data_IF_302862603274
#
_entry.id   IF_302862603274
#
_cell.length_a   1.000
_cell.length_b   1.000
_cell.length_c   1.000
_cell.angle_alpha   90.00
_cell.angle_beta   90.00
_cell.angle_gamma   90.00
#
_symmetry.space_group_name_H-M   'P 1'
#
loop_
_entity.id
_entity.type
_entity.pdbx_description
1 polymer ?
#
# COMPACT_ATOMS: atom_id res chain seq x y z
N UNK A 1 32.71 -10.57 -19.18
CA UNK A 1 31.36 -10.09 -18.60
C UNK A 1 31.04 -8.81 -18.80
N UNK A 2 30.14 -8.95 -19.67
CA UNK A 2 29.64 -7.49 -20.04
C UNK A 2 28.84 -6.79 -18.93
N UNK A 3 29.28 -5.70 -17.97
CA UNK A 3 28.91 -5.55 -16.97
C UNK A 3 27.37 -4.12 -17.42
N UNK A 4 26.45 -5.30 -17.32
CA UNK A 4 25.28 -4.47 -17.67
C UNK A 4 24.94 -3.67 -16.15
N UNK A 5 25.13 -1.97 -17.00
CA UNK A 5 24.81 -1.07 -16.19
C UNK A 5 23.77 -0.76 -15.62
N UNK A 6 23.22 -0.92 -14.50
CA UNK A 6 22.36 -0.67 -13.68
C UNK A 6 21.53 1.08 -13.64
N UNK A 7 20.30 1.28 -14.99
CA UNK A 7 20.07 2.99 -15.00
C UNK A 7 19.06 3.30 -14.73
N UNK A 8 19.01 4.12 -13.64
CA UNK A 8 17.53 4.12 -12.96
C UNK A 8 16.91 5.71 -13.61
N UNK A 9 16.23 6.45 -13.42
CA UNK A 9 15.35 7.12 -14.50
C UNK A 9 16.11 8.54 -14.56
N UNK A 10 15.86 9.32 -15.67
CA UNK A 10 16.47 10.40 -15.31
C UNK A 10 16.48 11.84 -14.59
N UNK A 11 14.76 11.58 -14.31
CA UNK A 11 13.80 12.03 -13.79
C UNK A 11 14.43 12.18 -11.99
N UNK A 12 14.62 10.68 -11.62
CA UNK A 12 15.10 10.55 -10.23
C UNK A 12 16.32 11.28 -9.40
N UNK A 13 15.60 12.13 -8.02
CA UNK A 13 16.78 12.74 -7.55
C UNK A 13 18.19 12.31 -7.42
N UNK A 14 19.14 12.63 -8.03
CA UNK A 14 20.38 12.37 -8.12
C UNK A 14 20.72 11.20 -8.80
N UNK A 15 20.00 10.60 -9.60
CA UNK A 15 20.33 9.32 -9.78
C UNK A 15 19.42 7.88 -9.28
N UNK A 16 18.95 8.29 -8.25
CA UNK A 16 18.43 7.58 -6.90
C UNK A 16 17.25 6.36 -7.38
N UNK A 17 17.58 5.18 -6.89
CA UNK A 17 16.32 4.19 -6.27
C UNK A 17 14.98 4.70 -5.67
N UNK A 18 13.94 4.29 -6.12
CA UNK A 18 12.43 4.81 -5.56
C UNK A 18 12.57 3.49 -4.54
N UNK A 19 12.55 4.20 -2.87
CA UNK A 19 11.95 3.51 -2.00
C UNK A 19 11.20 1.92 -2.67
N UNK A 20 9.69 2.57 -2.84
CA UNK A 20 8.74 1.28 -3.16
C UNK A 20 9.57 0.78 -4.08
N UNK A 21 10.41 0.69 -5.08
CA UNK A 21 10.69 -0.11 -5.84
C UNK A 21 11.64 -0.94 -5.73
N UNK A 22 12.35 -0.84 -4.88
CA UNK A 22 13.52 -1.43 -4.21
C UNK A 22 13.26 -1.82 -2.58
N UNK A 23 12.24 -1.57 -2.42
CA UNK A 23 11.73 -2.26 -0.80
C UNK A 23 10.56 -3.37 -1.32
N UNK A 24 10.04 -3.37 -2.73
CA UNK A 24 8.82 -4.19 -2.56
C UNK A 24 9.21 -5.36 -3.23
N UNK A 25 10.23 -5.84 -3.35
CA UNK A 25 10.46 -7.12 -3.78
C UNK A 25 10.65 -8.38 -2.84
N UNK A 26 10.42 -8.01 -1.49
CA UNK A 26 11.25 -8.89 -0.70
C UNK A 26 10.38 -10.10 -0.34
N UNK A 27 9.39 -10.32 -0.77
CA UNK A 27 8.45 -10.98 -0.31
C UNK A 27 7.56 -12.10 -1.65
N UNK A 28 8.23 -11.43 -2.54
CA UNK A 28 8.45 -12.41 -4.25
C UNK A 28 9.63 -13.37 -4.06
N UNK A 29 11.17 -12.81 -3.74
CA UNK A 29 12.37 -13.06 -3.93
C UNK A 29 12.73 -14.33 -2.69
N UNK A 30 11.91 -13.81 -1.45
CA UNK A 30 12.08 -14.67 -0.49
C UNK A 30 11.57 -16.32 -0.56
N UNK A 31 9.88 -16.08 -0.90
CA UNK A 31 9.43 -17.13 -1.51
C UNK A 31 10.34 -17.91 -3.03
N UNK A 32 10.30 -17.30 -3.97
CA UNK A 32 11.34 -17.86 -5.12
C UNK A 32 12.75 -18.55 -4.39
N UNK A 33 13.09 -17.89 -3.55
CA UNK A 33 14.07 -19.20 -2.76
C UNK A 33 13.92 -20.21 -2.33
N UNK A 34 12.77 -20.04 -1.45
CA UNK A 34 12.09 -21.20 -1.12
C UNK A 34 11.65 -22.43 -1.51
N UNK A 35 10.87 -21.81 -2.90
CA UNK A 35 10.67 -22.61 -3.85
C UNK A 35 11.27 -23.55 -4.93
N UNK A 36 12.52 -22.66 -5.03
CA UNK A 36 13.79 -23.41 -6.31
C UNK A 36 15.07 -23.84 -4.99
N UNK A 37 14.98 -23.53 -4.00
CA UNK A 37 16.22 -23.95 -3.10
C UNK A 37 17.50 -23.00 -3.69
N UNK A 38 17.29 -21.78 -4.29
CA UNK A 38 18.32 -21.42 -4.96
C UNK A 38 18.43 -20.04 -3.94
N UNK A 39 19.48 -19.90 -3.17
CA UNK A 39 19.44 -18.80 -1.75
C UNK A 39 19.74 -17.09 -2.58
N UNK A 40 19.80 -17.00 -3.64
CA UNK A 40 20.32 -16.05 -4.78
C UNK A 40 19.60 -14.85 -4.27
N UNK A 41 17.82 -15.20 -4.45
CA UNK A 41 16.90 -14.48 -4.32
C UNK A 41 16.98 -13.84 -3.48
N UNK A 42 16.84 -14.66 -1.91
CA UNK A 42 16.84 -14.06 -0.79
C UNK A 42 18.12 -13.03 -0.11
N UNK A 43 18.87 -13.71 -0.61
CA UNK A 43 20.52 -12.38 -0.89
C UNK A 43 20.02 -11.51 -0.61
N UNK A 44 19.72 -11.20 -2.25
CA UNK A 44 19.40 -9.97 -2.91
C UNK A 44 18.71 -9.15 -1.79
N UNK A 45 17.28 -9.67 -1.50
CA UNK A 45 16.87 -8.51 -0.43
C UNK A 45 17.15 -8.35 0.63
N UNK A 46 17.94 -9.87 1.35
CA UNK A 46 18.38 -9.16 2.30
C UNK A 46 19.83 -8.01 2.65
N UNK A 47 20.44 -8.14 1.71
CA UNK A 47 21.41 -7.17 1.21
C UNK A 47 20.12 -5.47 0.92
N UNK A 48 19.04 -5.37 0.54
CA UNK A 48 18.66 -4.49 1.00
C UNK A 48 18.23 -4.17 2.05
N UNK A 49 17.63 -4.61 2.51
CA UNK A 49 17.17 -4.48 4.35
C UNK A 49 18.61 -4.52 5.11
N UNK A 50 19.75 -4.42 5.12
CA UNK A 50 20.91 -4.54 5.92
C UNK A 50 21.23 -3.16 5.56
N UNK A 51 21.52 -2.22 3.95
CA UNK A 51 21.67 -1.08 4.16
C UNK A 51 20.54 -0.06 4.39
N UNK A 52 19.52 -0.99 4.64
CA UNK A 52 18.34 0.06 4.71
C UNK A 52 18.36 0.25 6.42
N UNK A 53 18.82 -0.67 7.18
CA UNK A 53 18.92 -0.77 8.67
C UNK A 53 19.95 0.24 8.98
N UNK A 54 21.33 0.25 8.22
CA UNK A 54 22.03 0.43 9.04
C UNK A 54 22.08 2.43 8.76
N UNK A 55 21.55 2.19 8.18
CA UNK A 55 21.41 4.09 7.44
C UNK A 55 20.50 5.13 8.29
N UNK A 56 21.36 5.74 8.69
CA UNK A 56 20.39 7.01 9.81
C UNK A 56 19.25 7.43 8.79
N UNK A 57 18.14 7.56 9.28
CA UNK A 57 16.51 7.83 9.41
C UNK A 57 16.46 9.05 9.88
N UNK A 58 16.29 10.29 9.01
CA UNK A 58 16.07 11.52 9.46
C UNK A 58 14.58 11.39 10.13
N UNK A 59 14.31 11.31 11.35
CA UNK A 59 13.33 11.76 12.18
C UNK A 59 12.85 9.99 12.26
N UNK A 60 13.42 9.60 12.38
CA UNK A 60 13.26 7.85 11.76
C UNK A 60 12.42 7.22 10.59
N UNK A 61 12.46 8.38 9.90
CA UNK A 61 11.42 8.32 8.68
C UNK A 61 12.33 7.94 7.47
N UNK A 62 12.14 7.30 6.05
CA UNK A 62 12.18 7.16 5.30
C UNK A 62 12.73 7.74 3.93
N UNK A 63 13.56 8.55 3.80
CA UNK A 63 13.70 9.39 2.25
C UNK A 63 12.47 8.07 0.94
N UNK A 64 12.25 8.83 0.28
CA UNK A 64 11.94 7.97 -0.72
C UNK A 64 12.64 7.34 -1.96
N UNK A 65 13.97 8.16 -1.75
CA UNK A 65 14.97 8.04 -3.00
C UNK A 65 16.65 7.83 -2.32
N UNK A 66 16.87 6.82 -2.76
CA UNK A 66 18.66 5.94 -2.25
C UNK A 66 19.30 5.65 -3.28
N UNK A 67 20.56 6.62 -3.35
CA UNK A 67 21.34 6.45 -4.21
C UNK A 67 22.33 4.67 -4.18
N UNK A 68 22.22 4.25 -5.20
CA UNK A 68 22.21 2.71 -5.40
C UNK A 68 24.04 2.87 -5.67
N UNK A 69 24.99 4.00 -5.75
CA UNK A 69 26.47 4.07 -5.61
C UNK A 69 26.74 4.13 -4.05
N UNK A 70 26.49 5.18 -3.79
CA UNK A 70 27.01 5.87 -2.64
C UNK A 70 26.29 5.16 -1.14
N UNK A 71 24.92 4.98 -1.36
CA UNK A 71 23.80 4.23 -0.08
C UNK A 71 23.87 5.49 0.77
N UNK A 72 23.47 6.86 0.22
CA UNK A 72 23.12 7.90 0.68
C UNK A 72 21.79 7.66 0.26
N UNK A 73 21.41 8.35 1.10
CA UNK A 73 19.74 9.29 0.92
C UNK A 73 19.59 10.33 -0.40
N UNK A 74 18.83 10.62 -1.31
CA UNK A 74 18.51 11.53 -2.14
C UNK A 74 17.86 12.62 -1.08
N UNK A 75 16.75 13.40 -2.15
CA UNK A 75 15.97 14.28 -1.64
C UNK A 75 15.16 13.88 -0.26
N UNK A 76 14.63 14.72 0.97
CA UNK A 76 14.06 14.30 1.75
C UNK A 76 12.84 14.80 1.82
N UNK A 77 12.09 13.72 1.03
CA UNK A 77 11.15 13.16 0.92
C UNK A 77 10.50 11.84 0.94
N UNK A 78 9.48 12.54 2.01
CA UNK A 78 8.95 10.90 2.93
C UNK A 78 7.27 10.84 2.71
N UNK A 79 7.25 9.72 1.96
CA UNK A 79 5.18 9.91 1.65
C UNK A 79 5.10 7.67 1.91
N UNK A 80 3.85 7.96 2.67
CA UNK A 80 3.20 6.84 2.66
C UNK A 80 2.38 6.74 1.20
N UNK A 81 2.19 7.49 0.54
CA UNK A 81 1.71 7.29 -0.95
C UNK A 81 2.67 7.02 -1.98
N UNK A 82 3.01 7.74 -3.25
CA UNK A 82 3.48 7.50 -4.26
C UNK A 82 4.87 7.18 -3.99
N UNK A 83 5.92 6.66 -4.62
CA UNK A 83 7.22 5.87 -4.10
C UNK A 83 7.92 5.81 -2.83
N UNK A 84 7.14 5.27 -2.00
CA UNK A 84 7.53 4.75 -0.58
C UNK A 84 6.05 3.78 -0.06
N UNK A 85 5.12 4.38 -0.24
CA UNK A 85 3.91 2.80 -0.37
C UNK A 85 3.98 1.79 0.57
N UNK A 86 4.47 1.03 -0.46
CA UNK A 86 4.55 -0.56 -0.53
C UNK A 86 5.93 -1.10 -0.07
N UNK A 87 6.96 0.17 0.51
CA UNK A 87 7.87 -0.81 1.38
C UNK A 87 7.49 -1.07 2.66
N UNK A 88 6.67 0.13 2.92
CA UNK A 88 6.11 -0.46 4.75
C UNK A 88 4.87 -1.52 4.69
N UNK A 89 4.48 -1.22 3.72
CA UNK A 89 3.67 -2.66 3.31
C UNK A 89 4.66 -4.06 3.37
N UNK A 90 5.55 -4.51 2.69
CA UNK A 90 6.23 -5.13 2.53
C UNK A 90 7.30 -5.47 4.06
N UNK A 91 7.67 -4.94 4.62
CA UNK A 91 8.15 -5.16 6.04
C UNK A 91 7.21 -5.66 7.09
N UNK A 92 5.77 -5.42 7.44
CA UNK A 92 4.87 -6.08 7.75
C UNK A 92 4.44 -7.36 6.78
N UNK A 93 4.03 -7.56 5.78
CA UNK A 93 3.56 -8.14 5.00
C UNK A 93 5.15 -9.93 5.39
N UNK A 94 6.33 -9.42 4.43
CA UNK A 94 7.08 -10.26 5.07
C UNK A 94 7.23 -11.15 6.29
N UNK A 95 6.78 -10.30 7.70
CA UNK A 95 6.73 -10.73 9.06
C UNK A 95 5.76 -11.63 8.73
N UNK A 96 4.33 -11.57 8.69
CA UNK A 96 3.45 -12.11 8.38
C UNK A 96 3.65 -13.59 7.53
N UNK A 97 4.16 -13.36 5.67
CA UNK A 97 4.89 -14.16 5.20
C UNK A 97 5.63 -15.63 5.64
N UNK A 98 6.58 -15.04 6.63
CA UNK A 98 7.48 -16.20 7.03
C UNK A 98 6.80 -16.82 8.37
N UNK A 99 5.48 -16.73 8.57
CA UNK A 99 5.14 -17.33 9.82
C UNK A 99 5.37 -16.91 10.60
N UNK A 100 5.46 -15.27 10.84
CA UNK A 100 5.76 -14.31 12.08
C UNK A 100 7.14 -14.17 12.83
N UNK A 101 8.39 -15.12 11.96
CA UNK A 101 9.21 -15.12 12.12
C UNK A 101 10.88 -14.28 11.84
N UNK A 102 10.35 -13.48 10.91
CA UNK A 102 11.10 -12.10 10.29
C UNK A 102 11.22 -11.34 11.15
N UNK A 103 12.07 -11.09 12.24
CA UNK A 103 11.77 -10.25 13.84
C UNK A 103 12.61 -8.62 13.02
N UNK A 104 13.73 -9.03 11.82
CA UNK A 104 13.71 -7.53 11.76
C UNK A 104 12.62 -7.28 10.64
N UNK A 105 12.09 -7.46 10.04
CA UNK A 105 10.87 -6.95 9.09
C UNK A 105 10.07 -6.45 10.47
N UNK A 106 9.30 -6.90 11.28
CA UNK A 106 8.70 -6.50 12.21
C UNK A 106 9.15 -5.05 12.83
N UNK A 107 10.31 -5.58 13.33
CA UNK A 107 10.87 -4.47 14.01
C UNK A 107 10.85 -2.91 13.37
N UNK A 108 11.37 -3.04 11.65
CA UNK A 108 11.68 -2.19 11.25
C UNK A 108 10.25 -1.49 11.04
N UNK A 109 9.28 -2.34 10.92
CA UNK A 109 8.18 -2.04 10.50
C UNK A 109 7.65 -1.19 11.87
N UNK A 110 7.60 -1.79 12.53
CA UNK A 110 7.15 -0.69 14.07
C UNK A 110 7.68 0.16 13.94
N UNK A 111 9.15 0.35 14.15
CA UNK A 111 9.51 1.86 14.10
C UNK A 111 9.49 2.94 13.27
N UNK A 112 9.01 2.28 11.95
CA UNK A 112 9.00 3.22 10.75
C UNK A 112 7.18 3.75 11.22
N UNK A 113 6.31 2.78 11.43
CA UNK A 113 4.87 3.41 11.50
C UNK A 113 5.01 4.31 12.91
N UNK A 114 5.96 4.24 13.75
CA UNK A 114 5.12 5.43 14.95
C UNK A 114 6.18 6.46 14.51
N UNK A 115 7.05 6.21 13.64
CA UNK A 115 8.03 7.41 13.07
C UNK A 115 6.80 8.65 11.82
N UNK A 116 5.90 7.32 11.26
CA UNK A 116 4.90 8.20 10.38
C UNK A 116 3.99 8.89 10.85
N UNK A 117 3.15 8.04 12.68
CA UNK A 117 2.40 8.44 13.18
C UNK A 117 2.49 9.88 14.00
N UNK A 118 3.95 9.83 14.38
CA UNK A 118 4.35 10.94 14.84
C UNK A 118 4.40 12.17 13.72
N UNK A 119 4.98 12.00 13.18
CA UNK A 119 4.90 12.76 11.69
C UNK A 119 4.26 13.01 10.87
N UNK A 120 3.84 12.33 10.36
CA UNK A 120 2.12 12.23 9.23
C UNK A 120 1.31 12.24 9.12
N UNK A 121 0.59 11.49 10.11
CA UNK A 121 -0.82 11.48 10.79
C UNK A 121 -1.21 12.81 11.37
N UNK A 122 -2.62 13.06 10.86
CA UNK A 122 -2.53 14.24 11.29
C UNK A 122 -4.42 14.33 11.03
N UNK A 123 -4.96 15.11 11.90
CA UNK A 123 -7.01 15.14 11.83
C UNK A 123 -7.02 16.40 11.03
N UNK A 124 -8.03 16.38 10.39
CA UNK A 124 -8.27 18.01 9.71
C UNK A 124 -9.35 18.73 10.63
N UNK A 125 -9.41 19.82 10.76
CA UNK A 125 -10.50 20.35 10.89
C UNK A 125 -12.01 19.70 11.27
N UNK A 126 -12.44 19.11 10.20
CA UNK A 126 -13.52 18.24 10.00
C UNK A 126 -13.70 17.13 10.74
N UNK A 127 -12.36 16.67 11.19
CA UNK A 127 -12.38 15.05 12.31
C UNK A 127 -11.64 14.34 11.42
N UNK A 128 -11.40 14.45 10.24
CA UNK A 128 -10.78 13.29 9.31
C UNK A 128 -9.44 13.13 9.52
N UNK A 129 -8.61 11.55 10.00
CA UNK A 129 -7.82 11.45 9.90
C UNK A 129 -6.94 11.13 8.67
N UNK A 130 -6.07 11.88 8.56
CA UNK A 130 -5.22 11.86 6.96
C UNK A 130 -3.47 11.38 7.31
N UNK A 131 -2.76 10.85 6.13
CA UNK A 131 -1.44 10.89 6.10
C UNK A 131 -1.03 11.95 5.30
N UNK A 132 -0.07 12.31 5.83
CA UNK A 132 0.66 13.64 4.33
C UNK A 132 1.89 13.16 4.19
N UNK A 133 1.91 14.27 3.13
CA UNK A 133 3.54 13.81 2.45
C UNK A 133 4.47 14.94 3.25
N UNK A 134 5.88 14.22 3.96
CA UNK A 134 6.73 15.11 4.27
C UNK A 134 8.19 15.56 3.04
N UNK A 135 8.05 17.09 3.21
CA UNK A 135 8.87 16.98 2.34
C UNK A 135 10.08 18.41 2.76
N UNK A 136 11.42 17.86 2.95
CA UNK A 136 12.05 18.73 3.60
C UNK A 136 11.73 19.58 5.06
N UNK A 137 11.14 18.60 5.92
CA UNK A 137 10.40 18.56 6.80
C UNK A 137 9.32 19.36 7.11
N UNK A 138 8.52 19.97 6.15
CA UNK A 138 7.72 20.47 5.85
C UNK A 138 6.42 19.51 5.26
N UNK A 139 4.97 19.60 5.91
CA UNK A 139 4.20 18.75 5.82
C UNK A 139 3.43 19.25 4.60
N UNK A 140 3.09 18.59 3.40
CA UNK A 140 1.93 18.69 2.73
C UNK A 140 0.61 17.79 3.17
N UNK A 141 0.05 18.49 3.22
CA UNK A 141 -1.55 18.42 3.99
C UNK A 141 -2.68 17.64 2.21
N UNK A 142 -1.69 16.79 1.91
CA UNK A 142 -2.34 15.81 0.74
C UNK A 142 -2.19 14.67 0.84
N UNK A 143 -3.21 13.88 0.35
CA UNK A 143 -3.19 12.25 0.17
C UNK A 143 -3.31 11.81 -0.70
N UNK A 144 -2.76 10.93 -1.34
CA UNK A 144 -2.49 10.34 -2.82
C UNK A 144 -3.99 9.32 -2.45
N UNK A 145 -4.75 9.00 -3.44
CA UNK A 145 -5.01 7.29 -3.48
C UNK A 145 -4.52 6.16 -3.26
N UNK A 146 -3.39 6.61 -4.03
CA UNK A 146 -2.18 5.45 -3.31
C UNK A 146 -2.15 4.88 -1.77
N UNK A 147 -2.08 6.00 -1.20
CA UNK A 147 -2.31 6.02 0.49
C UNK A 147 -3.24 5.43 1.15
N UNK A 148 -4.45 5.30 0.36
CA UNK A 148 -5.06 4.23 1.12
C UNK A 148 -5.23 2.93 1.14
N UNK A 149 -4.55 2.77 0.96
CA UNK A 149 -4.05 1.07 1.15
C UNK A 149 -3.66 0.81 2.93
N UNK A 150 -2.89 2.17 3.42
CA UNK A 150 -2.92 2.47 4.55
C UNK A 150 -3.77 1.94 5.91
N UNK A 151 -4.98 2.04 5.42
CA UNK A 151 -6.03 1.62 6.46
C UNK A 151 -6.07 0.55 6.69
N UNK A 152 -6.02 -0.52 5.47
CA UNK A 152 -5.67 -1.90 5.73
C UNK A 152 -4.50 -2.29 6.30
N UNK A 153 -3.18 -1.69 5.95
CA UNK A 153 -1.92 -1.93 6.59
C UNK A 153 -2.11 -1.85 7.98
N UNK A 154 -2.32 -0.84 8.34
CA UNK A 154 -2.54 -0.16 10.09
C UNK A 154 -3.57 -1.13 10.56
N UNK A 155 -4.96 -2.02 10.15
CA UNK A 155 -5.72 -2.72 10.62
C UNK A 155 -4.94 -4.04 10.96
N UNK A 156 -4.07 -4.34 9.91
CA UNK A 156 -3.15 -6.09 9.91
C UNK A 156 -2.11 -5.41 11.21
N UNK A 157 -1.45 -4.04 10.93
CA UNK A 157 -0.62 -4.20 12.15
C UNK A 157 -0.93 -4.47 13.50
N UNK A 158 -2.09 -4.05 13.47
CA UNK A 158 -2.93 -3.74 15.02
C UNK A 158 -3.08 -5.65 15.33
N UNK A 159 -3.78 -6.23 14.65
CA UNK A 159 -3.72 -7.27 14.57
C UNK A 159 -3.26 -8.40 14.82
N UNK A 160 -1.97 -8.71 13.85
CA UNK A 160 -0.97 -9.34 13.85
C UNK A 160 -0.16 -9.43 14.94
N UNK A 161 0.08 -8.75 15.84
CA UNK A 161 1.12 -8.62 16.91
C UNK A 161 0.37 -7.95 18.16
N UNK A 162 -0.17 -8.81 19.00
CA UNK A 162 -1.27 -7.84 20.43
C UNK A 162 -0.20 -7.23 21.03
N UNK A 163 0.10 -5.95 21.01
CA UNK A 163 0.93 -5.04 22.03
C UNK A 163 0.63 -3.61 22.45
N UNK A 164 1.32 -2.98 22.80
CA UNK A 164 0.70 -1.28 23.02
C UNK A 164 0.31 -0.62 22.53
N UNK A 165 0.46 -0.58 21.04
CA UNK A 165 0.45 0.15 20.02
C UNK A 165 -0.61 -0.40 19.09
N UNK A 166 -1.52 -2.05 19.50
CA UNK A 166 -2.41 -2.23 18.52
C UNK A 166 -3.78 -1.38 18.47
N UNK A 167 -4.09 -0.99 19.87
CA UNK A 167 -5.58 -0.12 19.51
C UNK A 167 -5.24 1.36 18.77
N UNK A 168 -4.20 1.88 19.17
CA UNK A 168 -3.34 3.11 18.12
C UNK A 168 -4.01 2.59 16.84
N UNK A 169 -2.84 1.37 16.06
CA UNK A 169 -3.26 1.41 14.69
C UNK A 169 -4.23 1.05 14.33
N UNK A 170 -5.60 0.02 15.15
CA UNK A 170 -7.04 0.06 14.63
C UNK A 170 -7.60 1.48 14.33
N UNK A 171 -7.05 2.31 15.30
CA UNK A 171 -8.10 3.66 15.18
C UNK A 171 -7.77 4.24 13.76
N UNK A 172 -6.44 4.54 13.81
CA UNK A 172 -5.54 4.72 12.34
C UNK A 172 -5.88 4.13 11.33
N UNK A 173 -6.40 3.13 11.09
CA UNK A 173 -6.70 2.51 9.77
C UNK A 173 -8.20 2.41 10.18
N UNK A 174 -9.10 2.52 10.79
CA UNK A 174 -10.24 2.83 10.96
C UNK A 174 -10.18 4.42 10.01
N UNK A 175 -9.88 5.36 10.70
CA UNK A 175 -9.77 6.92 10.25
C UNK A 175 -9.65 7.01 9.25
N UNK A 176 -8.64 6.56 8.58
CA UNK A 176 -7.41 6.30 7.16
C UNK A 176 -8.52 5.84 6.47
N UNK A 177 -9.30 4.49 6.22
CA UNK A 177 -10.14 4.24 5.79
C UNK A 177 -11.33 4.92 5.29
N UNK A 178 -12.00 5.27 6.25
CA UNK A 178 -12.87 6.33 6.45
C UNK A 178 -13.09 7.61 5.55
N UNK A 179 -11.49 8.49 6.06
CA UNK A 179 -11.02 9.09 4.98
C UNK A 179 -11.16 8.97 3.33
N UNK A 180 -10.49 8.31 3.31
CA UNK A 180 -10.55 7.51 1.86
C UNK A 180 -11.57 7.19 1.36
N UNK A 181 -13.22 6.34 1.89
CA UNK A 181 -14.62 6.85 1.83
C UNK A 181 -15.32 7.96 1.69
N UNK A 182 -14.61 9.32 2.68
CA UNK A 182 -14.91 10.30 2.15
C UNK A 182 -14.64 11.14 0.49
N UNK A 183 -12.71 10.73 0.57
CA UNK A 183 -12.63 11.18 -0.93
C UNK A 183 -13.38 10.77 -2.15
N UNK A 184 -14.22 9.43 -1.98
CA UNK A 184 -15.50 8.98 -2.93
C UNK A 184 -16.55 9.65 -2.64
N UNK A 185 -17.06 9.51 -1.57
CA UNK A 185 -18.85 10.27 -1.52
C UNK A 185 -18.71 12.18 -1.87
N UNK A 186 -17.21 12.47 -1.88
CA UNK A 186 -17.45 14.20 -2.09
C UNK A 186 -17.16 14.08 -3.50
N UNK A 187 -17.36 13.52 -4.29
CA UNK A 187 -17.49 13.35 -5.52
C UNK A 187 -18.53 13.13 -6.37
N UNK A 188 -18.48 14.00 -7.67
CA UNK A 188 -20.14 13.44 -8.30
C UNK A 188 -20.40 12.30 -8.94
N UNK A 189 -19.31 11.58 -8.65
CA UNK A 189 -19.15 9.92 -9.88
C UNK A 189 -18.68 9.19 -8.59
N UNK A 190 -18.93 9.04 -7.58
CA UNK A 190 -18.71 8.49 -6.26
C UNK A 190 -17.17 7.70 -6.32
N UNK A 191 -16.67 7.72 -6.89
CA UNK A 191 -14.99 7.36 -7.26
C UNK A 191 -14.38 8.27 -6.65
N UNK A 192 -13.14 7.96 -6.26
CA UNK A 192 -11.73 8.74 -5.55
C UNK A 192 -10.67 9.53 -6.19
N UNK A 193 -10.72 10.74 -6.46
CA UNK A 193 -9.84 11.28 -7.39
C UNK A 193 -8.07 10.58 -6.83
N UNK A 194 -7.40 10.91 -7.66
CA UNK A 194 -6.04 9.87 -7.31
C UNK A 194 -5.34 10.66 -6.55
N UNK A 195 -5.26 11.85 -5.91
CA UNK A 195 -5.43 12.70 -4.76
C UNK A 195 -5.83 13.95 -4.30
N UNK A 196 -6.42 14.25 -2.79
CA UNK A 196 -6.92 14.89 -2.26
C UNK A 196 -6.36 15.75 -1.05
N UNK A 197 -7.24 16.63 -0.90
CA UNK A 197 -6.27 17.84 0.49
C UNK A 197 -7.10 17.91 1.13
N UNK A 198 -6.44 18.43 2.18
CA UNK A 198 -6.84 18.64 3.94
C UNK A 198 -6.71 20.33 4.18
N UNK A 199 -6.83 21.37 3.68
CA UNK A 199 -5.91 22.58 3.65
C UNK A 199 -7.03 23.63 2.82
N UNK A 200 -6.80 24.50 3.23
CA UNK A 200 -7.75 25.85 2.78
C UNK A 200 -8.95 25.54 2.58
N UNK A 201 -9.49 25.16 3.98
CA UNK A 201 -11.35 25.07 3.93
C UNK A 201 -11.59 23.62 3.17
N UNK A 202 -10.72 23.21 2.42
CA UNK A 202 -11.39 21.64 1.63
C UNK A 202 -10.85 20.63 2.40
N UNK A 203 -11.32 19.25 2.72
CA UNK A 203 -10.86 17.95 3.08
C UNK A 203 -11.46 17.02 2.08
N UNK A 204 -10.54 16.05 1.63
CA UNK A 204 -10.91 14.89 1.11
C UNK A 204 -11.06 15.27 -0.20
N UNK A 205 -10.70 15.91 -1.40
CA UNK A 205 -11.10 16.49 -3.01
C UNK A 205 -10.23 17.58 -3.44
N UNK A 206 -9.62 16.59 -4.29
CA UNK A 206 -8.79 17.04 -5.34
C UNK A 206 -8.81 18.89 -5.85
N UNK A 207 -8.18 19.56 -5.65
CA UNK A 207 -7.86 20.97 -6.05
C UNK A 207 -7.42 20.97 -7.56
N UNK A 208 -6.59 20.64 -8.07
CA UNK A 208 -5.78 20.59 -9.05
C UNK A 208 -6.45 19.61 -10.11
N UNK A 209 -6.21 19.79 -11.20
CA UNK A 209 -7.11 19.49 -12.67
C UNK A 209 -6.49 18.23 -12.79
N UNK A 210 -5.14 18.12 -12.27
CA UNK A 210 -4.12 16.74 -12.68
C UNK A 210 -4.46 16.11 -11.54
N UNK A 211 -5.26 16.21 -10.70
CA UNK A 211 -5.04 15.34 -9.74
C UNK A 211 -6.80 14.85 -9.52
N UNK A 212 -7.42 14.88 -10.05
CA UNK A 212 -8.93 14.84 -10.57
C UNK A 212 -9.09 13.37 -10.97
N UNK A 213 -8.31 12.90 -11.57
CA UNK A 213 -8.76 11.58 -12.25
C UNK A 213 -8.61 10.55 -11.20
N UNK A 214 -9.54 8.98 -11.84
CA UNK A 214 -9.68 8.12 -11.43
C UNK A 214 -9.22 6.63 -12.42
N UNK A 215 -8.04 5.80 -12.43
CA UNK A 215 -7.47 4.85 -13.07
C UNK A 215 -7.67 3.59 -12.57
N UNK A 216 -9.32 2.85 -11.79
CA UNK A 216 -9.55 2.46 -11.39
C UNK A 216 -8.29 1.66 -10.52
N UNK A 217 -8.14 2.55 -9.69
CA UNK A 217 -6.90 1.81 -8.64
C UNK A 217 -7.67 1.15 -7.14
N UNK A 218 -6.96 0.37 -6.99
CA UNK A 218 -7.88 -1.02 -5.91
C UNK A 218 -7.89 -0.31 -4.50
N UNK A 219 -7.00 0.41 -3.69
CA UNK A 219 -6.40 0.62 -2.67
C UNK A 219 -7.31 0.86 -1.22
N UNK A 220 -8.55 2.05 -1.64
CA UNK A 220 -9.52 2.31 -0.74
C UNK A 220 -10.28 0.74 -0.92
N UNK A 221 -10.20 -0.49 -1.90
CA UNK A 221 -10.79 -1.58 -1.61
C UNK A 221 -9.76 -2.83 -0.55
N UNK A 222 -8.87 -2.38 -1.22
CA UNK A 222 -7.92 -3.41 -0.50
C UNK A 222 -8.45 -3.17 1.08
N UNK A 223 -8.48 -1.46 1.54
CA UNK A 223 -8.82 -1.24 3.22
C UNK A 223 -10.04 -1.54 3.25
N UNK A 224 -11.34 -1.63 2.73
CA UNK A 224 -12.37 -2.06 3.17
C UNK A 224 -11.99 -3.54 3.09
N UNK A 225 -11.76 -4.39 2.45
CA UNK A 225 -11.50 -5.64 2.86
C UNK A 225 -10.67 -6.23 3.96
N UNK A 226 -9.86 -5.60 4.38
CA UNK A 226 -9.12 -5.86 5.01
C UNK A 226 -9.99 -5.79 6.39
N UNK A 227 -10.19 -4.69 6.85
CA UNK A 227 -10.65 -3.81 7.42
C UNK A 227 -12.36 -4.42 7.94
N UNK A 228 -13.00 -4.91 6.86
CA UNK A 228 -14.29 -6.05 7.31
C UNK A 228 -13.72 -6.83 7.41
N UNK A 229 -12.90 -8.22 7.08
CA UNK A 229 -11.90 -9.52 7.72
C UNK A 229 -12.06 -9.22 9.39
N UNK A 230 -11.36 -8.30 9.60
CA UNK A 230 -10.73 -7.70 10.88
C UNK A 230 -11.79 -7.54 11.85
N UNK A 231 -13.01 -6.51 11.47
CA UNK A 231 -14.22 -6.36 12.30
C UNK A 231 -15.01 -6.42 12.16
N UNK A 232 -15.56 -7.34 11.02
CA UNK A 232 -16.92 -7.51 10.56
C UNK A 232 -18.12 -5.83 10.70
N UNK A 233 -17.85 -4.99 10.48
CA UNK A 233 -18.27 -3.85 10.51
C UNK A 233 -18.92 -3.80 9.12
N UNK A 234 -20.34 -4.02 9.01
CA UNK A 234 -20.90 -3.91 7.87
C UNK A 234 -20.96 -2.72 6.91
N UNK A 235 -20.86 -1.39 7.66
CA UNK A 235 -20.29 -0.25 6.53
C UNK A 235 -19.70 -0.72 5.72
N UNK A 236 -17.78 -1.72 5.81
CA UNK A 236 -17.32 -1.94 4.87
C UNK A 236 -17.88 -2.41 3.46
N UNK A 237 -19.04 -3.14 4.11
CA UNK A 237 -19.15 -3.97 2.65
C UNK A 237 -20.35 -2.89 2.20
N UNK A 238 -20.99 -2.03 2.62
CA UNK A 238 -21.70 -1.21 1.93
C UNK A 238 -20.99 -0.27 1.44
N UNK A 239 -20.24 0.76 1.79
CA UNK A 239 -19.00 1.45 1.12
C UNK A 239 -18.68 0.60 0.05
N UNK A 240 -18.54 -0.38 -0.10
CA UNK A 240 -17.65 -1.48 -1.49
C UNK A 240 -18.93 -1.66 -2.40
N UNK A 241 -20.16 -1.68 -2.24
CA UNK A 241 -21.09 -1.66 -2.98
C UNK A 241 -21.63 -0.46 -3.54
N UNK A 242 -21.52 0.61 -2.83
CA UNK A 242 -21.68 1.91 -3.29
C UNK A 242 -20.50 2.30 -4.51
N UNK A 243 -19.48 1.95 -4.27
CA UNK A 243 -17.73 1.96 -5.17
C UNK A 243 -18.05 0.75 -6.48
N UNK A 244 -18.96 0.25 -6.43
CA UNK A 244 -19.19 -1.15 -7.34
C UNK A 244 -19.83 -0.46 -8.28
N UNK A 245 -21.48 0.09 -7.79
CA UNK A 245 -22.62 0.54 -8.95
C UNK A 245 -21.64 1.85 -9.48
N UNK A 246 -20.65 2.58 -8.58
CA UNK A 246 -20.20 3.78 -8.85
C UNK A 246 -19.19 3.31 -10.70
N UNK A 247 -18.28 2.37 -10.35
CA UNK A 247 -17.64 1.37 -11.59
C UNK A 247 -18.46 1.18 -12.42
N UNK A 248 -19.48 0.67 -12.01
CA UNK A 248 -20.62 0.26 -13.48
C UNK A 248 -20.79 1.25 -14.08
N UNK A 249 -21.77 2.56 -13.40
CA UNK A 249 -22.07 3.69 -13.86
C UNK A 249 -21.38 4.32 -14.97
N UNK A 250 -19.90 4.83 -14.02
CA UNK A 250 -19.09 5.50 -14.95
C UNK A 250 -17.54 5.11 -15.79
N UNK A 251 -17.39 3.66 -14.96
CA UNK A 251 -16.01 3.57 -16.06
C UNK A 251 -16.43 1.93 -17.23
N UNK A 252 -17.53 1.71 -16.22
CA UNK A 252 -17.96 0.26 -17.75
C UNK A 252 -18.30 0.71 -19.02
N UNK A 253 -17.24 -0.05 -20.21
CA UNK A 253 -17.99 0.28 -21.21
C UNK A 253 -18.48 -0.86 -22.26
N UNK A 254 -18.74 -0.88 -23.61
CA UNK A 254 -19.54 -1.99 -24.18
C UNK A 254 -18.56 -3.11 -24.32
N UNK A 255 -17.33 -2.80 -23.86
CA UNK A 255 -15.90 -4.13 -24.08
C UNK A 255 -14.64 -4.11 -22.55
N UNK A 256 -14.99 -3.29 -21.97
CA UNK A 256 -14.30 -3.30 -20.94
C UNK A 256 -14.96 -2.36 -20.08
N UNK A 257 -13.17 -1.98 -18.99
CA UNK A 257 -13.55 -1.10 -17.80
C UNK A 257 -12.38 -0.17 -18.00
N UNK A 258 -12.79 1.31 -18.44
CA UNK A 258 -11.75 2.45 -18.64
C UNK A 258 -11.72 3.50 -17.40
N UNK A 259 -10.91 4.73 -16.88
CA UNK A 259 -9.84 5.11 -16.04
C UNK A 259 -10.98 6.92 -16.57
N UNK A 260 -11.54 7.89 -15.25
CA UNK A 260 -11.92 8.76 -15.78
C UNK A 260 -10.96 10.05 -15.69
N UNK A 261 -10.81 10.88 -16.49
CA UNK A 261 -9.96 12.10 -16.28
C UNK A 261 -10.17 12.90 -15.24
N UNK A 262 -11.63 13.12 -15.08
CA UNK A 262 -12.52 13.98 -13.53
C UNK A 262 -13.86 13.32 -12.86
N UNK A 263 -13.68 13.13 -12.06
CA UNK A 263 -14.33 12.18 -11.20
C UNK A 263 -15.38 13.34 -10.73
N UNK A 264 -15.26 14.76 -10.94
CA UNK A 264 -16.17 15.68 -10.57
C UNK A 264 -17.52 15.56 -11.06
N UNK A 265 -17.35 15.28 -12.61
CA UNK A 265 -17.82 15.62 -13.80
C UNK A 265 -19.08 14.68 -14.09
N UNK A 266 -20.16 15.18 -14.30
CA UNK A 266 -21.74 14.05 -14.66
C UNK A 266 -21.27 13.34 -15.41
N UNK A 267 -20.52 13.54 -16.62
CA UNK A 267 -20.29 13.06 -17.94
C UNK A 267 -18.69 13.36 -18.38
N UNK A 268 -17.88 12.36 -17.21
CA UNK A 268 -16.24 12.37 -17.05
C UNK A 268 -15.67 11.98 -18.43
N UNK A 269 -14.62 12.68 -18.63
CA UNK A 269 -13.83 11.90 -20.09
C UNK A 269 -13.24 10.62 -19.80
N UNK A 270 -13.38 9.78 -20.64
CA UNK A 270 -12.80 8.57 -20.47
C UNK A 270 -10.83 8.73 -21.38
N UNK A 271 -10.27 7.55 -19.98
CA UNK A 271 -8.89 7.48 -20.72
C UNK A 271 -8.43 6.39 -21.67
N UNK A 272 -9.68 5.87 -21.79
CA UNK A 272 -9.23 4.52 -22.85
C UNK A 272 -7.99 3.84 -22.51
N UNK A 273 -8.00 3.23 -20.92
CA UNK A 273 -7.25 2.21 -20.64
C UNK A 273 -7.84 1.38 -19.56
N UNK A 274 -7.68 0.32 -20.04
CA UNK A 274 -8.02 -0.66 -18.81
C UNK A 274 -6.77 -1.29 -17.98
N UNK A 275 -6.31 -1.18 -17.15
CA UNK A 275 -5.37 -1.05 -16.06
C UNK A 275 -5.48 -2.50 -15.78
N UNK A 276 -4.17 -3.76 -15.80
CA UNK A 276 -3.88 -4.68 -15.06
C UNK A 276 -4.68 -4.83 -13.74
N UNK A 277 -4.21 -4.25 -13.12
CA UNK A 277 -4.69 -4.25 -11.61
C UNK A 277 -6.30 -3.86 -11.49
N UNK A 278 -7.02 -3.33 -12.30
CA UNK A 278 -8.30 -3.34 -11.96
C UNK A 278 -9.10 -5.02 -11.81
N UNK A 279 -8.27 -5.53 -12.83
CA UNK A 279 -8.74 -7.23 -13.02
C UNK A 279 -7.78 -7.78 -11.54
N UNK A 280 -6.73 -8.04 -11.88
CA UNK A 280 -5.60 -8.47 -10.72
C UNK A 280 -6.33 -7.94 -8.84
N UNK A 281 -6.75 -6.81 -8.91
CA UNK A 281 -6.96 -5.79 -7.40
C UNK A 281 -8.10 -5.89 -7.16
N UNK A 282 -8.81 -5.08 -7.99
CA UNK A 282 -10.04 -3.90 -7.37
C UNK A 282 -11.02 -4.95 -7.60
N UNK A 283 -11.30 -5.57 -8.69
CA UNK A 283 -12.19 -6.86 -8.81
C UNK A 283 -12.21 -7.94 -7.93
N UNK A 284 -10.77 -8.23 -7.52
CA UNK A 284 -10.89 -9.35 -6.41
C UNK A 284 -10.70 -8.71 -4.82
N UNK A 285 -10.62 -7.95 -4.63
CA UNK A 285 -10.72 -6.90 -3.41
C UNK A 285 -12.01 -7.18 -3.15
N UNK A 286 -12.87 -6.65 -3.84
CA UNK A 286 -14.68 -6.28 -4.25
C UNK A 286 -15.18 -8.04 -4.42
N UNK A 287 -14.17 -8.76 -4.47
CA UNK A 287 -15.03 -9.94 -4.86
C UNK A 287 -14.94 -10.69 -3.48
N UNK A 288 -13.89 -10.76 -2.41
CA UNK A 288 -13.19 -11.20 -1.53
C UNK A 288 -14.13 -10.45 -0.26
N UNK A 289 -14.37 -8.92 -0.25
CA UNK A 289 -14.98 -8.30 0.44
C UNK A 289 -16.62 -8.54 0.66
N UNK A 290 -17.25 -9.11 -0.09
CA UNK A 290 -18.17 -10.54 -0.40
C UNK A 290 -18.45 -11.40 -0.20
N UNK A 291 -17.59 -12.11 -0.17
CA UNK A 291 -16.98 -13.93 0.50
C UNK A 291 -17.10 -13.88 1.96
N UNK A 292 -17.41 -15.39 2.09
CA UNK A 292 -16.82 -16.19 3.32
C UNK A 292 -15.65 -15.78 3.65
N UNK A 293 -15.67 -15.92 5.51
CA UNK A 293 -14.00 -15.38 5.56
C UNK A 293 -12.95 -16.72 5.46
N UNK A 294 -14.07 -17.83 4.92
CA UNK A 294 -12.74 -19.23 4.65
C UNK A 294 -12.63 -19.29 3.00
N UNK A 295 -12.91 -17.99 2.24
CA UNK A 295 -12.07 -17.97 0.84
C UNK A 295 -10.77 -17.30 1.07
N UNK A 296 -9.61 -17.48 1.18
CA UNK A 296 -8.31 -16.85 1.22
C UNK A 296 -7.94 -16.15 2.62
N UNK A 297 -8.14 -16.98 3.86
CA UNK A 297 -8.49 -16.38 5.17
C UNK A 297 -7.12 -16.13 5.17
N UNK A 298 -6.87 -14.72 5.85
CA UNK A 298 -5.83 -13.95 6.52
C UNK A 298 -4.48 -14.66 6.87
N UNK A 299 -5.44 -15.65 8.18
CA UNK A 299 -4.23 -16.32 8.81
C UNK A 299 -3.27 -17.39 7.99
N UNK A 300 -3.60 -17.62 6.74
CA UNK A 300 -3.50 -18.72 6.16
C UNK A 300 -2.56 -18.16 4.50
N UNK A 301 -3.21 -16.91 3.89
CA UNK A 301 -2.47 -16.03 2.95
C UNK A 301 -2.17 -14.42 3.60
N UNK A 302 -1.36 -14.48 2.84
CA UNK A 302 -0.65 -12.97 2.75
C UNK A 302 -0.92 -12.18 0.96
N UNK A 303 -1.45 -11.40 0.77
CA UNK A 303 -1.55 -10.49 -0.49
C UNK A 303 -0.16 -9.29 -0.53
N UNK A 304 0.62 -9.96 -1.90
CA UNK A 304 1.41 -9.15 -2.14
C UNK A 304 0.74 -7.80 -2.85
N UNK A 305 1.38 -7.00 -3.02
CA UNK A 305 1.34 -5.35 -3.69
C UNK A 305 0.58 -5.26 -5.10
N UNK A 306 0.33 -6.90 -5.24
CA UNK A 306 -0.54 -6.70 -6.80
C UNK A 306 -1.60 -7.64 -6.19
N UNK A 307 -2.42 -7.77 -5.34
CA UNK A 307 -3.39 -8.78 -4.94
C UNK A 307 -3.21 -10.07 -5.25
N UNK A 308 -1.89 -10.41 -5.22
CA UNK A 308 -1.81 -11.88 -5.66
C UNK A 308 -1.45 -12.82 -4.10
N UNK A 309 -2.17 -13.56 -4.12
CA UNK A 309 -2.04 -14.29 -2.67
C UNK A 309 -0.67 -15.58 -2.49
N UNK A 310 -0.38 -14.78 -1.45
CA UNK A 310 1.33 -16.39 -1.45
C UNK A 310 0.89 -16.82 -0.12
N UNK A 311 1.18 -18.32 -0.17
CA UNK A 311 0.95 -19.02 1.17
C UNK A 311 1.86 -18.34 2.47
N UNK A 312 1.26 -18.39 3.49
CA UNK A 312 2.11 -18.32 5.09
C UNK A 312 3.00 -19.37 5.31
N UNK A 313 3.48 -19.50 5.35
CA UNK A 313 5.06 -20.48 5.72
C UNK A 313 4.50 -20.95 7.21
N UNK A 314 4.44 -22.62 7.01
CA UNK A 314 4.12 -23.15 8.60
C UNK A 314 2.49 -23.47 8.83
N UNK A 315 1.89 -22.40 8.09
CA UNK A 315 0.78 -22.17 8.27
C UNK A 315 -0.44 -22.97 7.37
N UNK A 316 -0.25 -22.68 6.11
CA UNK A 316 -0.80 -22.72 4.61
C UNK A 316 -0.20 -24.26 4.39
N UNK A 317 -1.10 -25.21 3.81
CA UNK A 317 -0.35 -26.54 3.12
C UNK A 317 -0.35 -26.35 1.82
N UNK A 318 -0.57 -25.40 0.83
CA UNK A 318 0.11 -24.61 0.02
C UNK A 318 1.77 -24.01 -0.58
N UNK A 319 1.98 -23.91 0.63
CA UNK A 319 3.45 -23.41 0.98
C UNK A 319 4.36 -24.90 0.27
N UNK A 320 5.30 -24.37 -0.76
CA UNK A 320 5.94 -25.73 -1.51
C UNK A 320 7.66 -25.14 -1.22
N UNK A 321 8.29 -25.68 0.12
CA UNK A 321 9.48 -25.47 0.41
C UNK A 321 10.20 -26.30 -1.12
N UNK A 322 11.08 -25.84 -1.45
CA UNK A 322 12.36 -26.70 -2.09
C UNK A 322 12.55 -28.51 -1.30
N UNK A 323 12.80 -29.41 -2.32
CA UNK A 323 13.02 -30.72 -2.04
C UNK A 323 13.93 -30.91 -1.19
N UNK A 324 14.43 -31.42 0.06
CA UNK A 324 15.49 -31.08 1.30
C UNK A 324 15.80 -30.13 1.96
N UNK A 325 15.04 -28.75 2.12
CA UNK A 325 14.63 -28.22 2.84
C UNK A 325 14.30 -28.25 4.11
N UNK A 326 14.58 -28.82 5.26
CA UNK A 326 13.56 -29.49 6.03
C UNK A 326 13.72 -27.96 6.89
N UNK A 327 12.50 -27.80 7.64
CA UNK A 327 12.57 -26.78 8.55
C UNK A 327 13.05 -27.32 9.82
N UNK A 328 13.64 -26.13 10.77
CA UNK A 328 14.52 -26.14 11.89
C UNK A 328 13.76 -26.58 12.70
#
# INVERSE_FOLDING_TARGET
MTHKVSKNYGWASGGSSILSEFGTLHMEFSYLSDITGDSVYRERVQTIRAVLKDIEKPKGLYPNYLNPKTGKWGQQHMSLGALGDSFYEYLLKAWIQSGQEDWEAREMYDEAMQAIIKHMVRSSPGGLTYVSDMKFDRLEHKMDHLACFAGGLFGLGGRSLNNAFSEQYLEIGEGLTSTCHESYIRTYTRLGPESFRFNDGVEAKALKAQEKYYILRPETFESYFIMWRLTHDQKYRDWGWDAVQALENHCRTPTGYTGLKNVYLTEPVKDDVQQSFFLAETLKYLYLLFSDDSLLPLEDWVFNTEAHPLPVKDRNPLYRPAAGSSSP
#
